data_IF_458024546752
#
_entry.id   IF_458024546752
#
_cell.length_a   1.000
_cell.length_b   1.000
_cell.length_c   1.000
_cell.angle_alpha   90.00
_cell.angle_beta   90.00
_cell.angle_gamma   90.00
#
_symmetry.space_group_name_H-M   'P 1'
#
loop_
_entity.id
_entity.type
_entity.pdbx_description
1 polymer ?
#
# COMPACT_ATOMS: atom_id res chain seq x y z
N UNK A 1 50.82 66.65 52.42
CA UNK A 1 49.33 65.94 51.90
C UNK A 1 49.61 65.22 50.83
N UNK A 2 50.43 63.86 50.50
CA UNK A 2 50.84 63.27 49.11
C UNK A 2 50.21 62.01 49.26
N UNK A 3 49.08 61.16 48.75
CA UNK A 3 48.83 59.82 48.81
C UNK A 3 49.64 59.15 47.57
N UNK A 4 50.19 57.97 47.71
CA UNK A 4 50.93 57.20 47.29
C UNK A 4 50.35 56.20 46.44
N UNK A 5 49.57 55.93 45.57
CA UNK A 5 49.10 54.47 44.69
C UNK A 5 49.50 53.21 44.91
N UNK A 6 49.67 52.61 45.75
CA UNK A 6 50.13 51.05 45.49
C UNK A 6 49.42 50.67 44.16
N UNK A 7 50.03 50.15 43.15
CA UNK A 7 49.42 49.49 42.01
C UNK A 7 49.53 48.04 42.14
N UNK A 8 48.75 47.34 43.25
CA UNK A 8 49.13 45.97 42.71
C UNK A 8 48.81 45.28 41.33
N UNK A 9 49.51 44.35 40.62
CA UNK A 9 49.41 43.86 39.31
C UNK A 9 49.48 42.74 39.72
N UNK A 10 47.23 42.02 39.71
CA UNK A 10 47.14 40.86 39.58
C UNK A 10 47.69 40.31 38.48
N UNK A 11 48.48 39.43 38.42
CA UNK A 11 48.52 38.75 37.08
C UNK A 11 47.53 37.74 36.52
N UNK A 12 46.32 38.24 35.78
CA UNK A 12 45.78 37.13 35.53
C UNK A 12 46.32 35.69 34.24
N UNK A 13 46.82 34.81 34.83
CA UNK A 13 47.00 33.40 34.18
C UNK A 13 45.66 33.86 33.30
N UNK A 14 45.35 33.89 32.25
CA UNK A 14 44.84 33.06 31.26
C UNK A 14 45.37 31.74 30.73
N UNK A 15 44.99 31.05 31.51
CA UNK A 15 44.85 29.36 31.55
C UNK A 15 44.35 28.86 29.60
N UNK A 16 45.18 29.39 28.80
CA UNK A 16 45.62 29.11 27.68
C UNK A 16 44.70 27.49 27.53
N UNK A 17 43.27 26.92 27.52
CA UNK A 17 43.02 25.68 27.08
C UNK A 17 43.50 25.22 25.89
N UNK A 18 44.51 24.13 26.00
CA UNK A 18 45.04 23.69 24.50
C UNK A 18 44.14 23.03 24.03
N UNK A 19 44.04 24.07 23.00
CA UNK A 19 43.19 23.68 21.57
C UNK A 19 44.00 22.41 21.16
N UNK A 20 43.58 21.43 21.20
CA UNK A 20 43.81 20.40 21.20
C UNK A 20 43.78 20.33 18.98
N UNK A 21 44.66 20.09 17.95
CA UNK A 21 44.92 20.33 16.98
C UNK A 21 43.82 18.97 16.47
N UNK A 22 42.73 19.24 15.89
CA UNK A 22 42.61 17.94 14.96
C UNK A 22 43.35 17.39 14.22
N UNK A 23 43.42 15.80 14.75
CA UNK A 23 45.01 15.58 13.49
C UNK A 23 45.14 15.82 12.28
N UNK A 24 45.89 16.04 11.34
CA UNK A 24 45.63 16.89 10.13
C UNK A 24 45.26 15.52 9.22
N UNK A 25 44.89 13.90 9.25
CA UNK A 25 44.71 13.04 8.71
C UNK A 25 44.11 12.33 9.80
N UNK A 26 42.99 11.75 9.23
CA UNK A 26 42.01 10.87 10.77
C UNK A 26 41.96 9.95 9.67
N UNK A 27 41.87 8.17 10.61
CA UNK A 27 42.04 6.59 9.72
C UNK A 27 40.87 6.36 9.95
N UNK A 28 39.59 6.37 8.94
CA UNK A 28 38.19 5.84 9.34
C UNK A 28 38.19 4.45 8.60
N UNK A 29 37.96 3.60 9.86
CA UNK A 29 37.04 2.05 9.44
C UNK A 29 35.35 2.30 8.88
N UNK A 30 35.67 1.59 7.92
CA UNK A 30 33.42 1.16 7.36
C UNK A 30 33.66 0.17 6.88
N UNK A 31 32.32 -0.60 6.74
CA UNK A 31 32.16 -2.09 6.36
C UNK A 31 31.35 -1.79 4.81
N UNK A 32 32.15 -2.65 4.06
CA UNK A 32 31.47 -3.10 2.82
C UNK A 32 29.95 -3.10 2.84
N UNK A 33 28.87 -2.39 2.33
CA UNK A 33 27.58 -2.36 2.84
C UNK A 33 26.46 -1.76 1.92
N UNK A 34 25.98 -1.91 0.64
CA UNK A 34 25.32 -0.89 -0.10
C UNK A 34 23.89 -0.79 1.00
N UNK A 35 23.56 0.54 0.41
CA UNK A 35 24.26 2.05 -0.28
C UNK A 35 24.79 2.73 0.37
N UNK A 36 25.63 2.16 1.56
CA UNK A 36 26.27 3.17 2.83
C UNK A 36 27.68 3.09 2.14
N UNK A 37 28.21 2.22 2.10
CA UNK A 37 29.62 1.64 1.58
C UNK A 37 30.03 0.73 0.24
N UNK A 38 30.28 1.39 -0.59
CA UNK A 38 30.72 0.64 -2.10
C UNK A 38 32.10 0.81 -3.07
N UNK A 39 32.46 -0.29 -2.83
CA UNK A 39 33.49 -0.11 -3.83
C UNK A 39 33.63 -0.03 -5.62
N UNK A 40 33.55 1.17 -6.03
CA UNK A 40 33.95 1.34 -7.36
C UNK A 40 35.41 1.75 -7.82
N UNK A 41 35.77 0.65 -8.29
CA UNK A 41 37.22 0.64 -8.43
C UNK A 41 38.53 0.68 -7.72
N UNK A 42 39.54 1.97 -7.87
CA UNK A 42 39.81 2.23 -6.92
C UNK A 42 39.00 3.80 -5.20
N UNK A 43 38.43 3.26 -6.14
CA UNK A 43 37.04 4.94 -4.93
C UNK A 43 36.08 4.02 -4.18
N UNK A 44 35.93 4.95 -3.17
CA UNK A 44 34.51 4.01 -2.21
C UNK A 44 33.73 5.18 -2.32
N UNK A 45 32.29 5.20 -2.97
CA UNK A 45 31.25 5.94 -3.32
C UNK A 45 30.14 5.20 -1.89
N UNK A 46 28.63 6.16 -1.76
CA UNK A 46 27.77 5.61 -0.96
C UNK A 46 27.72 6.33 -0.28
N UNK A 47 26.00 6.21 0.40
CA UNK A 47 25.85 6.80 1.53
C UNK A 47 26.82 7.62 2.61
N UNK A 48 27.48 7.08 3.31
CA UNK A 48 28.59 6.91 4.24
C UNK A 48 29.83 8.24 3.95
N UNK A 49 30.28 7.81 2.89
CA UNK A 49 30.89 8.49 1.90
C UNK A 49 30.71 9.85 1.60
N UNK A 50 29.16 10.18 1.14
CA UNK A 50 29.03 11.72 0.90
C UNK A 50 29.05 11.69 2.07
N UNK A 51 27.84 11.76 3.09
CA UNK A 51 28.00 12.14 4.58
C UNK A 51 29.51 12.51 4.64
N UNK A 52 30.34 11.62 4.81
CA UNK A 52 31.93 11.61 5.31
C UNK A 52 32.45 13.01 4.64
N UNK A 53 32.19 12.94 3.44
CA UNK A 53 32.83 14.30 2.74
C UNK A 53 32.44 15.56 3.13
N UNK A 54 30.95 15.81 3.65
CA UNK A 54 30.23 17.03 3.80
C UNK A 54 30.95 17.26 5.30
N UNK A 55 31.22 16.03 6.42
CA UNK A 55 31.42 16.53 7.42
C UNK A 55 33.03 17.03 7.87
N UNK A 56 33.71 16.45 6.62
CA UNK A 56 35.45 16.69 6.56
C UNK A 56 35.15 18.26 6.30
N UNK A 57 34.45 18.65 5.18
CA UNK A 57 34.30 20.08 4.41
C UNK A 57 34.17 21.03 6.12
N UNK A 58 33.46 20.53 6.48
CA UNK A 58 32.72 21.07 7.55
C UNK A 58 33.62 21.07 8.40
N UNK A 59 34.40 20.66 9.08
CA UNK A 59 35.41 20.62 10.13
C UNK A 59 37.23 20.76 9.45
N UNK A 60 37.02 20.46 8.45
CA UNK A 60 38.28 20.91 8.18
C UNK A 60 39.24 19.86 8.14
N UNK A 61 39.12 18.61 8.38
CA UNK A 61 40.15 17.48 8.66
C UNK A 61 40.18 16.76 7.20
N UNK A 62 41.47 16.22 6.92
CA UNK A 62 41.78 14.92 5.82
C UNK A 62 41.56 13.75 6.42
N UNK A 63 40.74 12.47 5.56
CA UNK A 63 40.88 11.23 6.17
C UNK A 63 41.50 10.44 5.34
N UNK A 64 41.72 9.29 5.90
CA UNK A 64 41.83 7.49 4.73
C UNK A 64 40.65 7.20 5.44
N UNK A 65 40.00 6.51 4.42
CA UNK A 65 39.36 4.82 4.53
C UNK A 65 39.96 3.72 4.34
N UNK A 66 39.44 3.21 5.04
CA UNK A 66 40.12 1.55 5.13
C UNK A 66 38.53 0.91 5.44
N UNK A 67 38.82 -0.57 5.08
CA UNK A 67 37.28 -1.61 5.26
C UNK A 67 38.48 -1.78 6.02
N UNK A 68 37.05 -2.50 7.18
CA UNK A 68 37.03 -3.50 8.29
C UNK A 68 37.96 -4.89 7.95
N UNK A 69 38.82 -5.53 8.32
CA UNK A 69 39.35 -6.41 7.93
C UNK A 69 38.34 -7.79 8.40
N UNK A 70 37.46 -7.97 9.31
CA UNK A 70 37.04 -9.19 9.04
C UNK A 70 35.28 -8.89 9.27
N UNK A 71 34.82 -7.96 8.52
CA UNK A 71 33.81 -7.79 8.04
C UNK A 71 32.18 -7.51 8.78
N UNK A 72 32.60 -7.18 10.12
CA UNK A 72 32.23 -7.20 11.24
C UNK A 72 32.05 -5.49 11.59
N UNK A 73 30.55 -5.33 12.39
CA UNK A 73 30.34 -3.96 12.53
C UNK A 73 31.20 -3.87 14.41
N UNK A 74 31.33 -5.05 14.86
CA UNK A 74 31.27 -4.96 15.92
C UNK A 74 30.50 -5.62 17.47
N UNK A 75 30.84 -7.03 18.16
CA UNK A 75 30.44 -7.26 18.83
C UNK A 75 31.23 -7.69 20.19
N UNK A 76 31.08 -7.84 21.28
CA UNK A 76 31.62 -8.42 22.81
C UNK A 76 31.91 -9.93 22.41
N UNK A 77 33.01 -10.52 22.22
CA UNK A 77 33.57 -11.94 22.72
C UNK A 77 32.83 -12.50 23.88
N UNK A 78 32.93 -13.97 24.38
CA UNK A 78 32.85 -14.61 25.46
C UNK A 78 34.20 -13.91 26.92
N UNK A 79 35.37 -13.28 25.73
CA UNK A 79 36.65 -13.17 27.02
C UNK A 79 36.17 -11.09 27.13
N UNK A 80 35.23 -10.68 26.47
CA UNK A 80 34.94 -9.27 26.93
C UNK A 80 35.83 -8.24 25.63
N UNK A 81 36.13 -9.29 24.63
CA UNK A 81 36.87 -8.27 23.52
C UNK A 81 36.12 -7.72 22.81
N UNK A 82 36.52 -6.66 21.96
CA UNK A 82 35.60 -6.26 20.88
C UNK A 82 35.76 -6.44 19.33
N UNK A 83 35.24 -7.19 18.42
CA UNK A 83 36.11 -7.76 17.14
C UNK A 83 35.17 -6.31 16.30
N UNK A 84 35.27 -6.25 14.93
CA UNK A 84 34.69 -5.51 13.80
C UNK A 84 35.51 -3.97 14.16
N UNK A 85 34.69 -3.06 13.62
CA UNK A 85 34.88 -1.76 13.71
C UNK A 85 34.94 -1.56 15.02
N UNK A 86 34.05 -1.61 15.51
CA UNK A 86 34.22 -1.46 17.16
C UNK A 86 35.69 -1.60 17.26
N UNK A 87 36.12 -3.00 17.84
CA UNK A 87 37.20 -3.20 17.79
C UNK A 87 38.31 -2.70 17.12
N UNK A 88 38.67 -2.33 16.17
CA UNK A 88 39.51 -1.29 15.88
C UNK A 88 39.35 0.10 16.12
N UNK A 89 38.13 0.76 16.73
CA UNK A 89 38.61 2.13 17.29
C UNK A 89 38.47 1.63 18.34
N UNK A 90 38.58 0.70 19.42
CA UNK A 90 39.18 0.98 20.55
C UNK A 90 40.65 0.17 20.78
N UNK A 91 40.94 -0.59 19.89
CA UNK A 91 42.28 -0.90 19.84
C UNK A 91 43.42 0.69 19.52
N UNK A 92 42.97 1.57 18.73
CA UNK A 92 43.15 2.85 18.13
C UNK A 92 44.10 2.63 16.96
N UNK A 93 43.26 1.30 15.87
CA UNK A 93 43.93 1.20 14.45
C UNK A 93 42.78 2.18 13.77
N UNK A 94 41.43 3.05 14.28
CA UNK A 94 41.10 3.42 13.38
C UNK A 94 40.67 4.82 14.69
N UNK A 95 40.65 6.09 14.00
CA UNK A 95 40.08 7.14 14.73
C UNK A 95 38.47 7.15 14.55
N UNK A 96 37.92 6.75 13.74
CA UNK A 96 36.49 7.00 13.45
C UNK A 96 36.19 5.61 13.05
N UNK A 97 35.13 5.33 13.29
CA UNK A 97 33.98 4.33 12.56
C UNK A 97 33.22 5.17 11.74
N UNK A 98 32.70 4.80 10.83
CA UNK A 98 31.45 5.46 9.57
C UNK A 98 30.55 4.22 9.16
N UNK A 99 29.29 3.86 9.43
CA UNK A 99 29.06 2.49 8.61
C UNK A 99 27.40 2.76 9.20
N UNK A 100 25.96 2.14 9.02
CA UNK A 100 24.75 1.95 9.45
C UNK A 100 25.15 1.39 10.96
N UNK A 101 26.08 1.81 11.46
CA UNK A 101 26.15 1.59 13.25
C UNK A 101 25.47 1.94 14.17
N UNK A 102 24.83 0.72 14.83
CA UNK A 102 23.54 1.45 15.70
C UNK A 102 24.16 1.72 16.40
N UNK A 103 23.36 2.71 16.88
CA UNK A 103 23.97 3.47 18.63
C UNK A 103 23.54 2.26 19.59
N UNK A 104 23.57 1.70 20.60
CA UNK A 104 23.42 0.91 21.53
C UNK A 104 24.11 1.29 22.88
N UNK A 105 23.89 0.68 23.87
CA UNK A 105 24.20 1.25 25.21
C UNK A 105 25.72 0.25 25.50
N UNK A 106 25.75 -0.59 24.98
CA UNK A 106 26.67 -1.74 25.15
C UNK A 106 27.73 -1.19 24.48
N UNK A 107 28.18 -0.56 23.04
CA UNK A 107 28.70 0.33 22.32
C UNK A 107 29.00 1.51 23.11
N UNK A 108 28.10 2.51 23.25
CA UNK A 108 28.44 3.57 23.80
C UNK A 108 29.57 3.28 25.24
N UNK A 109 29.53 2.26 25.83
CA UNK A 109 30.49 2.09 27.07
C UNK A 109 31.79 2.12 26.95
N UNK A 110 32.15 2.01 25.61
CA UNK A 110 33.41 1.59 24.75
C UNK A 110 34.40 2.20 23.94
N UNK A 111 33.34 3.06 23.46
CA UNK A 111 33.72 3.99 22.02
C UNK A 111 32.56 4.88 22.65
N UNK A 112 33.13 6.49 21.91
CA UNK A 112 32.22 7.66 21.63
C UNK A 112 31.46 7.86 20.89
N UNK A 113 29.84 7.81 20.89
CA UNK A 113 28.96 7.86 19.54
C UNK A 113 28.04 9.34 19.41
N UNK A 114 28.74 9.53 18.10
CA UNK A 114 27.45 11.20 17.64
C UNK A 114 26.49 10.71 17.67
N UNK A 115 25.88 11.79 17.72
CA UNK A 115 24.15 12.01 17.35
C UNK A 115 23.88 11.12 16.07
N UNK A 116 22.93 10.48 15.86
CA UNK A 116 22.65 9.72 14.99
C UNK A 116 22.09 10.92 13.67
N UNK A 117 22.87 10.15 12.59
CA UNK A 117 22.93 10.56 11.18
C UNK A 117 21.57 10.40 10.63
N UNK A 118 20.75 8.80 11.23
CA UNK A 118 19.41 8.23 10.52
C UNK A 118 18.87 7.33 11.73
N UNK A 119 17.76 7.81 10.87
CA UNK A 119 16.70 7.13 12.28
C UNK A 119 16.62 5.54 11.69
N UNK A 120 16.44 4.64 11.86
CA UNK A 120 16.02 3.00 12.39
C UNK A 120 15.39 2.20 12.99
N UNK A 121 14.56 1.36 12.79
CA UNK A 121 13.88 0.66 13.81
C UNK A 121 14.04 -0.79 13.16
N UNK A 122 13.29 -1.83 13.88
CA UNK A 122 13.34 -2.98 13.86
C UNK A 122 12.01 -3.29 12.87
N UNK A 123 11.60 -4.02 11.72
CA UNK A 123 10.49 -4.21 11.05
C UNK A 123 11.09 -5.50 10.08
N UNK A 124 9.68 -6.21 9.17
CA UNK A 124 9.75 -7.68 8.73
C UNK A 124 9.63 -7.06 7.46
N UNK A 125 10.53 -8.25 6.78
CA UNK A 125 10.37 -7.69 4.92
C UNK A 125 9.51 -9.29 4.54
N UNK A 126 8.85 -9.22 3.84
CA UNK A 126 8.22 -10.63 3.41
C UNK A 126 7.48 -10.39 2.18
N UNK A 127 7.49 -11.36 1.51
CA UNK A 127 7.35 -11.33 -0.41
C UNK A 127 5.85 -10.86 -0.17
N UNK A 128 5.50 -10.13 -1.13
CA UNK A 128 4.46 -9.72 -1.34
C UNK A 128 3.57 -10.70 -2.07
N UNK A 129 2.53 -11.36 -1.21
CA UNK A 129 1.52 -12.36 -1.56
C UNK A 129 0.92 -11.38 -3.25
N UNK A 130 1.49 -11.60 -4.49
CA UNK A 130 0.65 -11.50 -5.43
C UNK A 130 -1.12 -12.64 -5.74
N UNK A 131 -0.92 -13.44 -4.95
CA UNK A 131 -2.32 -13.72 -5.19
C UNK A 131 -3.40 -13.35 -4.54
N UNK A 132 -3.74 -11.96 -5.70
CA UNK A 132 -4.98 -11.28 -5.51
C UNK A 132 -5.49 -12.82 -6.49
N UNK A 133 -6.09 -13.68 -5.53
CA UNK A 133 -7.01 -14.55 -6.12
C UNK A 133 -8.09 -13.58 -6.79
N UNK A 134 -8.35 -12.42 -7.47
CA UNK A 134 -9.34 -11.58 -8.00
C UNK A 134 -10.81 -12.40 -7.65
N UNK A 135 -11.55 -12.11 -7.07
CA UNK A 135 -13.09 -12.85 -6.65
C UNK A 135 -13.57 -12.54 -7.38
N UNK A 136 -14.35 -13.50 -8.22
CA UNK A 136 -15.63 -12.96 -9.35
C UNK A 136 -16.62 -11.65 -9.02
N UNK A 137 -16.24 -11.57 -7.71
CA UNK A 137 -16.97 -10.68 -6.90
C UNK A 137 -16.92 -9.44 -6.50
N UNK A 138 -15.46 -9.24 -6.69
CA UNK A 138 -14.57 -7.90 -6.07
C UNK A 138 -14.98 -6.67 -5.93
N UNK A 139 -16.67 -6.57 -7.51
CA UNK A 139 -17.00 -5.28 -7.52
C UNK A 139 -18.00 -5.02 -6.34
N UNK A 140 -18.25 -6.00 -5.51
CA UNK A 140 -18.87 -5.50 -4.26
C UNK A 140 -18.33 -5.46 -3.29
N UNK A 141 -17.45 -5.36 -2.97
CA UNK A 141 -15.87 -5.13 -2.06
C UNK A 141 -16.46 -3.70 -1.62
N UNK A 142 -16.34 -2.73 -2.41
CA UNK A 142 -16.20 -1.62 -1.70
C UNK A 142 -17.50 -1.07 -0.67
N UNK A 143 -18.52 -1.88 -0.89
CA UNK A 143 -19.87 -1.88 0.08
C UNK A 143 -19.65 -3.53 1.05
N UNK A 144 -20.16 -3.54 2.56
CA UNK A 144 -20.13 -4.11 3.15
C UNK A 144 -21.82 -5.11 2.61
N UNK A 145 -21.60 -6.46 3.28
CA UNK A 145 -23.08 -6.95 2.97
C UNK A 145 -24.42 -6.22 3.42
N UNK A 146 -23.99 -5.83 4.53
CA UNK A 146 -25.23 -5.39 5.76
C UNK A 146 -25.90 -4.01 4.63
N UNK A 147 -24.81 -3.03 4.05
CA UNK A 147 -24.81 -1.96 2.70
C UNK A 147 -25.58 -2.58 1.92
N UNK A 148 -25.18 -3.23 0.84
CA UNK A 148 -25.75 -4.17 0.04
C UNK A 148 -27.54 -4.46 0.56
N UNK A 149 -27.86 -5.23 1.24
CA UNK A 149 -29.16 -5.52 2.14
C UNK A 149 -29.76 -3.90 2.26
N UNK A 150 -28.93 -3.13 3.03
CA UNK A 150 -29.88 -1.64 2.94
C UNK A 150 -29.80 -0.88 1.63
N UNK A 151 -29.13 -0.88 0.75
CA UNK A 151 -30.02 -0.30 -0.45
C UNK A 151 -31.29 -1.40 -1.15
N UNK A 152 -31.01 -2.47 -1.01
CA UNK A 152 -32.33 -3.56 -1.37
C UNK A 152 -33.46 -3.27 -0.57
N UNK A 153 -33.47 -2.82 0.09
CA UNK A 153 -34.55 -2.39 1.28
C UNK A 153 -35.16 -1.03 0.65
N UNK A 154 -34.17 -0.24 0.61
CA UNK A 154 -34.62 1.35 0.09
C UNK A 154 -34.96 1.05 -1.40
N UNK A 155 -34.29 0.45 -1.92
CA UNK A 155 -34.78 0.40 -3.29
C UNK A 155 -36.45 -0.10 -3.61
N UNK A 156 -36.42 -1.82 -2.80
CA UNK A 156 -38.10 -1.89 -2.45
C UNK A 156 -39.09 -0.95 -2.30
N UNK A 157 -37.99 -0.20 -0.93
CA UNK A 157 -39.48 0.63 -0.47
C UNK A 157 -40.00 1.84 -1.27
N UNK A 158 -38.89 2.29 -2.02
CA UNK A 158 -39.44 3.43 -2.61
C UNK A 158 -40.03 3.16 -3.54
N UNK A 159 -39.98 2.08 -4.39
CA UNK A 159 -40.92 1.68 -5.52
C UNK A 159 -42.71 1.17 -5.34
N UNK A 160 -42.40 0.77 -3.69
CA UNK A 160 -43.91 0.64 -3.49
C UNK A 160 -44.51 1.73 -2.99
N UNK A 161 -43.78 3.15 -2.47
CA UNK A 161 -43.94 3.87 -2.14
C UNK A 161 -44.65 5.13 -3.56
N UNK A 162 -43.82 5.13 -4.31
CA UNK A 162 -44.25 5.16 -5.90
C UNK A 162 -45.37 4.66 -6.15
N UNK A 163 -45.71 3.06 -6.20
CA UNK A 163 -46.63 2.94 -6.59
C UNK A 163 -47.91 3.00 -5.56
N UNK A 164 -47.88 3.20 -4.64
CA UNK A 164 -48.70 3.74 -3.74
C UNK A 164 -49.71 5.03 -3.58
N UNK A 165 -48.27 5.83 -4.11
CA UNK A 165 -49.06 7.15 -4.14
C UNK A 165 -49.43 7.50 -5.37
N UNK A 166 -48.81 6.79 -7.04
CA UNK A 166 -49.77 6.81 -8.14
C UNK A 166 -51.02 6.43 -7.92
N UNK A 167 -51.27 5.89 -7.08
CA UNK A 167 -52.44 5.04 -6.67
C UNK A 167 -53.48 6.13 -5.66
N UNK A 168 -52.95 6.99 -5.21
CA UNK A 168 -54.17 7.41 -4.04
C UNK A 168 -54.22 8.72 -4.68
N UNK A 169 -53.33 9.25 -5.55
CA UNK A 169 -53.19 11.22 -5.93
C UNK A 169 -54.37 11.01 -7.12
N UNK A 170 -55.63 11.69 -6.66
CA UNK A 170 -56.26 12.39 -7.92
C UNK A 170 -55.85 12.72 -9.21
N UNK A 171 -54.91 13.27 -8.76
CA UNK A 171 -53.58 13.86 -10.16
C UNK A 171 -53.50 13.16 -11.79
N UNK A 172 -53.30 12.02 -10.77
CA UNK A 172 -52.99 11.01 -12.04
C UNK A 172 -54.26 10.29 -12.25
N UNK A 173 -55.20 10.43 -12.04
CA UNK A 173 -56.62 9.13 -12.34
C UNK A 173 -57.47 10.77 -13.65
N UNK A 174 -57.21 11.80 -13.60
CA UNK A 174 -58.24 12.98 -14.37
C UNK A 174 -57.92 12.88 -15.39
N UNK A 175 -57.26 11.89 -16.52
CA UNK A 175 -57.13 11.64 -18.23
C UNK A 175 -57.61 10.07 -18.37
N UNK A 176 -58.56 10.47 -19.23
CA UNK A 176 -58.72 9.40 -20.19
C UNK A 176 -57.36 9.09 -21.10
N UNK A 177 -56.42 8.21 -20.93
CA UNK A 177 -55.55 8.29 -21.62
C UNK A 177 -55.08 6.46 -21.44
N UNK A 178 -54.83 6.37 -22.39
CA UNK A 178 -54.47 4.78 -23.15
C UNK A 178 -53.82 3.76 -21.92
N UNK A 179 -53.83 2.61 -22.18
CA UNK A 179 -53.42 1.32 -20.83
C UNK A 179 -51.80 1.74 -20.79
N UNK A 180 -51.30 2.16 -21.29
CA UNK A 180 -49.99 2.01 -21.64
C UNK A 180 -49.45 3.07 -20.65
N UNK A 181 -49.81 4.13 -20.17
CA UNK A 181 -49.60 4.52 -18.78
C UNK A 181 -49.72 5.04 -17.44
N UNK A 182 -50.47 3.28 -17.49
CA UNK A 182 -50.71 3.13 -15.45
C UNK A 182 -49.34 2.89 -14.85
N UNK A 183 -48.90 3.18 -13.86
CA UNK A 183 -47.71 2.85 -12.65
C UNK A 183 -48.15 1.49 -12.24
N UNK A 184 -48.02 0.44 -13.04
CA UNK A 184 -48.19 -0.87 -12.73
C UNK A 184 -46.56 -1.01 -11.21
N UNK A 185 -47.44 -2.00 -10.26
CA UNK A 185 -45.92 -2.22 -9.56
C UNK A 185 -44.81 -2.52 -10.28
N UNK A 186 -44.61 -2.96 -11.12
CA UNK A 186 -43.40 -3.49 -12.02
C UNK A 186 -42.75 -2.41 -12.47
N UNK A 187 -43.69 -1.68 -13.06
CA UNK A 187 -43.24 -0.27 -13.85
C UNK A 187 -42.45 0.75 -13.00
N UNK A 188 -42.94 0.52 -11.33
CA UNK A 188 -42.45 1.94 -10.32
C UNK A 188 -41.23 0.67 -10.02
N UNK A 189 -40.91 -0.39 -9.90
CA UNK A 189 -39.47 -1.34 -9.88
C UNK A 189 -38.46 -0.39 -10.89
N UNK A 190 -38.84 -0.57 -12.06
CA UNK A 190 -38.25 -0.52 -13.44
C UNK A 190 -37.81 0.55 -13.62
N UNK A 191 -38.79 1.88 -12.77
CA UNK A 191 -38.29 3.06 -13.21
C UNK A 191 -37.19 3.58 -11.77
N UNK A 192 -37.58 2.54 -10.61
CA UNK A 192 -36.27 2.95 -9.52
C UNK A 192 -35.02 1.75 -9.46
N UNK A 193 -35.25 1.26 -10.69
CA UNK A 193 -34.09 0.70 -10.77
C UNK A 193 -33.38 1.60 -11.97
N UNK A 194 -33.73 1.59 -13.23
CA UNK A 194 -33.25 2.90 -13.86
C UNK A 194 -32.62 3.97 -13.08
N UNK A 195 -33.57 4.72 -12.55
CA UNK A 195 -32.77 5.85 -11.70
C UNK A 195 -31.53 5.30 -11.15
N UNK A 196 -31.43 4.49 -10.10
CA UNK A 196 -30.39 3.93 -9.56
C UNK A 196 -29.23 3.74 -10.42
N UNK A 197 -29.25 3.16 -12.03
CA UNK A 197 -28.11 3.20 -12.53
C UNK A 197 -27.94 4.40 -13.46
N UNK A 198 -28.68 5.65 -13.12
CA UNK A 198 -28.03 6.62 -14.08
C UNK A 198 -29.10 7.19 -15.23
N UNK A 199 -29.89 6.02 -15.92
CA UNK A 199 -30.31 5.86 -16.99
C UNK A 199 -31.23 6.55 -17.79
N UNK A 200 -32.36 7.20 -16.28
CA UNK A 200 -33.74 7.40 -16.48
C UNK A 200 -34.85 6.79 -16.88
N UNK A 201 -35.43 6.69 -16.28
CA UNK A 201 -36.98 5.58 -16.50
C UNK A 201 -37.54 6.37 -17.09
N UNK A 202 -38.60 6.33 -18.33
CA UNK A 202 -39.53 6.08 -18.95
C UNK A 202 -40.43 7.26 -18.11
N UNK A 203 -42.07 7.43 -18.36
CA UNK A 203 -42.63 8.23 -17.83
C UNK A 203 -42.63 8.91 -16.67
N UNK A 204 -42.32 9.88 -16.05
CA UNK A 204 -42.35 10.63 -14.65
C UNK A 204 -43.93 10.48 -14.11
N UNK A 205 -43.84 10.03 -12.63
CA UNK A 205 -45.47 10.83 -11.93
C UNK A 205 -45.13 11.86 -12.35
N UNK A 206 -47.00 12.66 -11.96
CA UNK A 206 -47.31 13.80 -12.45
C UNK A 206 -47.52 14.60 -11.09
N UNK A 207 -48.11 13.99 -10.23
CA UNK A 207 -48.37 13.99 -8.94
C UNK A 207 -46.96 15.02 -8.21
N UNK A 208 -47.46 15.70 -7.74
CA UNK A 208 -45.99 16.73 -6.79
C UNK A 208 -45.64 15.56 -5.60
N UNK A 209 -46.55 14.79 -4.91
CA UNK A 209 -45.95 14.04 -4.06
C UNK A 209 -45.25 12.93 -4.75
N UNK A 210 -45.12 12.23 -5.88
CA UNK A 210 -44.70 11.07 -6.40
C UNK A 210 -43.30 11.60 -6.91
N UNK A 211 -43.22 13.10 -7.59
CA UNK A 211 -42.02 13.86 -7.62
C UNK A 211 -41.00 14.46 -6.54
N UNK A 212 -41.58 14.37 -5.66
CA UNK A 212 -40.77 14.55 -4.48
C UNK A 212 -40.01 13.46 -3.75
N UNK A 213 -40.45 12.13 -3.94
CA UNK A 213 -40.35 11.01 -3.63
C UNK A 213 -38.83 10.31 -4.67
N UNK A 214 -39.32 10.67 -6.24
CA UNK A 214 -37.96 10.55 -6.88
C UNK A 214 -36.94 11.37 -7.02
N UNK A 215 -37.36 12.92 -6.44
CA UNK A 215 -36.19 13.18 -6.09
C UNK A 215 -35.16 13.43 -5.01
N UNK A 216 -36.03 12.69 -4.06
CA UNK A 216 -35.39 12.02 -2.87
C UNK A 216 -34.38 10.72 -2.80
N UNK A 217 -34.85 10.23 -3.80
CA UNK A 217 -34.52 8.76 -4.16
C UNK A 217 -33.64 9.47 -5.39
N UNK A 218 -33.26 10.20 -6.13
CA UNK A 218 -31.98 10.62 -7.23
C UNK A 218 -30.99 11.16 -6.09
N UNK A 219 -31.34 12.17 -5.17
CA UNK A 219 -30.22 12.78 -4.12
C UNK A 219 -29.55 11.00 -3.46
N UNK A 220 -30.30 10.06 -2.93
CA UNK A 220 -29.87 9.05 -2.68
C UNK A 220 -29.08 8.74 -3.32
N UNK A 221 -29.31 8.23 -5.08
CA UNK A 221 -28.60 7.52 -5.94
C UNK A 221 -27.49 8.16 -6.08
N UNK A 222 -26.96 9.42 -6.01
CA UNK A 222 -26.08 10.41 -6.21
C UNK A 222 -24.99 9.98 -5.40
N UNK A 223 -25.38 10.43 -4.11
CA UNK A 223 -24.69 10.13 -3.09
C UNK A 223 -24.41 8.58 -2.70
N UNK A 224 -24.81 7.61 -3.01
CA UNK A 224 -24.80 6.26 -3.25
C UNK A 224 -23.45 5.76 -4.04
N UNK A 225 -23.50 6.64 -5.04
CA UNK A 225 -22.90 6.13 -6.04
C UNK A 225 -21.61 7.09 -6.23
N UNK A 226 -21.55 8.32 -5.57
CA UNK A 226 -20.14 8.79 -5.20
C UNK A 226 -18.97 7.98 -4.13
N UNK A 227 -19.86 7.46 -3.16
CA UNK A 227 -19.25 6.66 -2.18
C UNK A 227 -19.06 5.63 -2.48
N UNK A 228 -19.41 5.12 -3.67
CA UNK A 228 -19.14 3.88 -4.65
C UNK A 228 -17.88 3.81 -5.07
N UNK A 229 -17.68 4.89 -5.88
CA UNK A 229 -16.54 5.47 -6.56
C UNK A 229 -15.50 5.70 -5.95
N UNK A 230 -15.69 6.25 -4.25
CA UNK A 230 -14.67 6.76 -3.79
C UNK A 230 -13.94 5.76 -3.06
N UNK A 231 -15.24 4.86 -2.04
CA UNK A 231 -14.60 3.78 -2.08
C UNK A 231 -13.30 2.48 -2.95
N UNK A 232 -14.35 1.95 -3.63
CA UNK A 232 -13.33 1.81 -4.90
C UNK A 232 -12.05 2.16 -5.29
N UNK A 233 -11.77 3.54 -5.32
CA UNK A 233 -11.00 4.11 -5.68
C UNK A 233 -10.08 3.94 -4.39
N UNK A 234 -10.05 4.07 -3.19
CA UNK A 234 -9.61 3.87 -2.03
C UNK A 234 -8.99 2.80 -1.84
N UNK A 235 -9.99 1.46 -2.03
CA UNK A 235 -9.23 0.02 -1.96
C UNK A 235 -8.23 -0.31 -3.00
N UNK A 236 -8.61 -0.02 -4.38
CA UNK A 236 -7.14 0.20 -5.15
C UNK A 236 -5.85 1.37 -4.93
N UNK A 237 -6.46 2.06 -4.36
CA UNK A 237 -4.90 2.90 -4.03
C UNK A 237 -4.77 3.06 -3.02
N UNK A 238 -4.85 2.13 -1.57
CA UNK A 238 -4.74 1.42 -0.68
C UNK A 238 -3.80 0.50 -1.39
N UNK A 239 -2.81 0.12 -1.64
CA UNK A 239 -1.68 -1.28 -1.67
C UNK A 239 -1.47 -1.87 -0.71
N UNK A 240 -2.68 -2.15 0.56
CA UNK A 240 -2.45 -2.69 1.39
C UNK A 240 -2.49 -4.56 0.35
N UNK A 241 -1.58 -4.75 0.00
CA UNK A 241 -1.24 -5.92 0.24
C UNK A 241 -1.78 -6.22 1.72
N UNK A 242 -2.78 -7.64 1.79
CA UNK A 242 -3.46 -8.24 2.32
C UNK A 242 -2.04 -9.32 2.58
N UNK A 243 -1.52 -8.51 3.60
CA UNK A 243 0.01 -9.38 4.29
C UNK A 243 -0.32 -10.12 5.32
N UNK A 244 -0.16 -11.53 5.21
CA UNK A 244 -0.31 -12.40 5.79
C UNK A 244 0.42 -12.10 7.34
N UNK A 245 1.53 -11.16 7.45
CA UNK A 245 1.93 -10.69 8.67
C UNK A 245 1.49 -9.39 9.09
N UNK A 246 0.79 -8.59 9.56
CA UNK A 246 1.35 -7.30 9.52
C UNK A 246 1.78 -6.64 10.79
N UNK A 247 2.12 -7.66 11.84
CA UNK A 247 3.48 -7.23 12.79
C UNK A 247 3.91 -8.32 13.60
N UNK A 248 4.41 -7.98 14.61
CA UNK A 248 5.13 -8.67 15.47
C UNK A 248 4.91 -9.88 16.22
N UNK A 249 3.32 -9.27 16.77
CA UNK A 249 2.64 -10.39 17.17
C UNK A 249 1.91 -11.46 16.34
N UNK A 250 1.57 -10.99 15.09
CA UNK A 250 1.05 -12.23 14.08
C UNK A 250 2.07 -13.03 13.88
N UNK A 251 3.40 -12.29 13.47
CA UNK A 251 4.43 -13.43 13.47
C UNK A 251 4.47 -14.21 14.56
N UNK A 252 4.63 -13.56 16.03
CA UNK A 252 5.03 -14.84 16.83
C UNK A 252 3.81 -15.93 17.26
N UNK A 253 2.40 -15.60 16.53
CA UNK A 253 0.95 -16.28 16.56
C UNK A 253 1.19 -17.34 15.39
N UNK A 254 2.23 -17.23 14.37
CA UNK A 254 1.91 -18.42 13.26
C UNK A 254 3.11 -19.01 13.06
N UNK A 255 2.78 -20.38 12.76
CA UNK A 255 3.97 -21.45 12.09
C UNK A 255 3.62 -21.63 10.68
N UNK A 256 3.43 -20.80 9.98
CA UNK A 256 2.98 -21.13 8.22
C UNK A 256 4.42 -20.34 7.75
N UNK A 257 4.91 -19.66 8.23
CA UNK A 257 6.34 -18.77 7.88
C UNK A 257 7.43 -18.79 8.78
N UNK A 258 8.33 -19.37 8.26
CA UNK A 258 9.71 -19.45 8.92
C UNK A 258 10.62 -18.01 8.97
N UNK A 259 10.99 -17.55 9.98
CA UNK A 259 11.47 -16.13 10.18
C UNK A 259 12.76 -16.58 11.25
N UNK A 260 13.47 -15.12 10.45
CA UNK A 260 14.89 -15.27 11.28
C UNK A 260 15.32 -13.76 10.94
N UNK A 261 16.31 -13.45 11.16
CA UNK A 261 17.00 -12.27 11.15
C UNK A 261 18.96 -12.42 11.15
N UNK A 262 19.57 -11.50 10.91
CA UNK A 262 20.92 -11.52 10.92
C UNK A 262 21.65 -12.21 11.94
N UNK A 263 22.84 -13.03 11.86
CA UNK A 263 23.25 -13.72 13.41
C UNK A 263 24.29 -12.09 13.51
N UNK A 264 24.42 -12.61 15.20
CA UNK A 264 24.91 -11.32 15.69
C UNK A 264 25.20 -9.80 15.63
N UNK A 265 24.01 -9.50 15.01
CA UNK A 265 23.29 -8.31 14.78
C UNK A 265 22.56 -7.79 15.72
N UNK A 266 22.80 -6.60 15.94
CA UNK A 266 21.73 -5.36 17.42
C UNK A 266 20.45 -5.56 17.29
N UNK A 267 19.60 -6.27 16.08
CA UNK A 267 18.63 -6.98 16.00
C UNK A 267 18.23 -8.09 17.03
N UNK A 268 19.32 -9.31 16.38
CA UNK A 268 19.49 -10.37 16.77
C UNK A 268 19.40 -10.10 19.02
N UNK A 269 20.25 -9.20 19.62
CA UNK A 269 21.06 -8.53 20.78
C UNK A 269 19.43 -8.10 21.46
N UNK A 270 18.57 -7.59 20.60
CA UNK A 270 17.19 -6.60 20.78
C UNK A 270 16.21 -7.76 21.56
N UNK A 271 15.42 -9.00 20.81
CA UNK A 271 14.96 -10.32 20.77
C UNK A 271 15.29 -10.60 22.12
N UNK A 272 16.88 -10.85 21.46
CA UNK A 272 17.19 -12.02 23.03
C UNK A 272 17.50 -11.25 24.61
N UNK A 273 17.29 -9.90 24.26
CA UNK A 273 17.53 -9.41 25.62
C UNK A 273 16.23 -8.32 26.53
N UNK A 274 15.04 -8.64 25.47
CA UNK A 274 13.78 -8.25 25.91
C UNK A 274 13.03 -8.59 27.32
N UNK A 275 12.26 -8.03 27.78
CA UNK A 275 11.63 -8.70 28.62
C UNK A 275 10.07 -8.63 28.31
N UNK A 276 9.33 -8.36 26.74
CA UNK A 276 8.59 -8.59 26.39
C UNK A 276 8.34 -10.20 26.00
N UNK A 277 7.29 -10.59 26.07
CA UNK A 277 6.85 -11.96 26.26
C UNK A 277 6.76 -12.14 24.37
N UNK A 278 6.12 -11.10 23.87
CA UNK A 278 6.21 -11.63 22.43
C UNK A 278 7.68 -11.64 21.61
N UNK A 279 8.52 -10.79 21.78
CA UNK A 279 9.78 -11.08 21.80
C UNK A 279 10.48 -12.21 21.92
N UNK A 280 10.24 -12.13 23.07
CA UNK A 280 10.95 -13.69 23.94
C UNK A 280 10.50 -14.82 22.81
N UNK A 281 9.39 -15.03 22.26
CA UNK A 281 8.96 -15.67 22.27
C UNK A 281 9.59 -15.93 20.64
N UNK A 282 9.49 -15.02 19.94
CA UNK A 282 10.35 -14.44 18.93
C UNK A 282 11.27 -15.21 18.28
N UNK A 283 12.81 -15.12 19.81
CA UNK A 283 13.96 -15.37 19.73
C UNK A 283 13.82 -16.63 20.22
N UNK A 284 13.30 -17.52 20.76
CA UNK A 284 13.08 -18.90 20.91
C UNK A 284 12.89 -19.83 20.13
N UNK A 285 11.97 -19.11 19.10
CA UNK A 285 11.34 -19.75 17.82
C UNK A 285 12.81 -19.69 16.86
N UNK A 286 13.50 -18.82 16.69
CA UNK A 286 14.63 -18.08 16.18
C UNK A 286 15.81 -19.14 16.19
N UNK A 287 16.09 -19.47 17.39
CA UNK A 287 17.04 -20.55 17.97
C UNK A 287 16.72 -21.74 18.00
N UNK A 288 15.19 -22.05 18.55
CA UNK A 288 15.21 -23.45 18.31
C UNK A 288 15.42 -23.82 16.43
N UNK A 289 14.86 -23.21 15.95
CA UNK A 289 14.75 -23.59 14.33
C UNK A 289 16.23 -23.40 13.62
N UNK A 290 17.01 -22.21 14.24
CA UNK A 290 18.14 -21.82 13.94
C UNK A 290 18.13 -21.32 12.56
N UNK A 291 17.15 -20.74 12.24
CA UNK A 291 16.53 -19.53 11.28
C UNK A 291 17.91 -18.63 10.82
N UNK A 292 18.69 -18.12 11.56
CA UNK A 292 19.46 -17.10 11.45
C UNK A 292 20.30 -17.00 10.12
N UNK A 293 20.30 -16.08 9.27
CA UNK A 293 20.90 -15.22 8.09
C UNK A 293 22.86 -15.07 8.28
N UNK A 294 23.33 -15.29 7.51
CA UNK A 294 24.93 -14.60 7.38
C UNK A 294 24.77 -13.36 7.17
N UNK A 295 24.21 -13.43 5.57
CA UNK A 295 24.01 -11.77 5.08
C UNK A 295 22.61 -11.35 4.99
N UNK A 296 23.09 -10.14 4.79
CA UNK A 296 21.70 -9.23 4.56
C UNK A 296 21.17 -9.55 3.15
N UNK A 297 21.94 -9.94 2.19
CA UNK A 297 21.18 -10.60 0.45
C UNK A 297 21.11 -11.93 1.01
N UNK A 298 21.48 -12.50 1.74
CA UNK A 298 20.83 -14.02 2.11
C UNK A 298 19.32 -13.86 2.45
N UNK A 299 19.26 -12.79 3.28
CA UNK A 299 18.41 -12.62 4.14
C UNK A 299 16.75 -12.09 3.32
N UNK A 300 17.31 -11.33 2.36
CA UNK A 300 16.40 -10.96 0.85
C UNK A 300 15.90 -11.83 -0.20
N UNK A 301 17.41 -12.92 -0.28
CA UNK A 301 16.81 -13.79 -1.27
C UNK A 301 15.85 -15.09 -0.75
N UNK A 302 16.17 -15.28 0.35
CA UNK A 302 15.09 -16.53 1.29
C UNK A 302 13.88 -15.48 1.53
N UNK A 303 13.73 -13.96 1.83
CA UNK A 303 12.33 -13.48 1.50
C UNK A 303 11.84 -13.70 0.56
N UNK A 304 12.48 -13.72 -0.56
CA UNK A 304 11.86 -13.45 -2.17
C UNK A 304 11.22 -14.60 -2.68
N UNK A 305 11.86 -15.88 -2.36
CA UNK A 305 11.53 -17.07 -2.09
C UNK A 305 9.98 -17.18 -1.48
N UNK A 306 9.49 -16.39 -0.46
CA UNK A 306 8.23 -16.31 0.16
C UNK A 306 8.04 -16.80 0.83
N UNK A 307 8.45 -18.18 1.69
CA UNK A 307 8.44 -18.86 2.92
C UNK A 307 8.96 -18.88 3.89
N UNK A 308 9.95 -17.28 3.59
CA UNK A 308 10.53 -16.82 4.78
C UNK A 308 10.16 -15.02 5.21
N UNK A 309 10.54 -14.98 6.29
CA UNK A 309 10.36 -13.67 7.22
C UNK A 309 11.70 -13.30 7.58
N UNK A 310 11.98 -12.04 6.62
CA UNK A 310 13.41 -11.89 7.30
C UNK A 310 13.35 -10.22 8.28
N UNK A 311 13.40 -10.82 9.58
CA UNK A 311 13.89 -9.21 10.42
C UNK A 311 14.71 -8.74 10.39
N UNK A 312 14.78 -7.61 9.82
CA UNK A 312 15.93 -6.94 9.98
C UNK A 312 15.65 -5.07 10.26
N UNK A 313 16.78 -4.09 10.05
CA UNK A 313 16.13 -2.72 10.03
C UNK A 313 15.63 -2.25 8.81
N UNK A 314 14.65 -1.61 9.27
CA UNK A 314 13.32 -0.92 9.06
C UNK A 314 14.34 -0.39 7.62
N UNK A 315 15.75 0.61 7.63
CA UNK A 315 15.97 1.23 6.54
C UNK A 315 17.12 0.59 5.38
N UNK A 316 17.26 -0.29 6.10
CA UNK A 316 17.94 -1.44 4.84
C UNK A 316 16.47 -2.44 4.80
N UNK A 317 15.52 -3.02 5.03
CA UNK A 317 14.83 -3.10 4.72
C UNK A 317 13.67 -2.13 3.61
N UNK A 318 13.91 -1.10 3.32
CA UNK A 318 12.90 -0.44 3.02
C UNK A 318 14.20 0.07 1.43
N UNK A 319 15.24 -0.40 1.63
CA UNK A 319 16.13 -0.41 0.57
C UNK A 319 15.66 -1.92 -0.07
N UNK A 320 15.92 -2.99 0.08
CA UNK A 320 15.09 -4.18 -0.58
C UNK A 320 13.73 -4.41 -1.05
N UNK A 321 13.02 -3.18 -0.60
CA UNK A 321 11.44 -3.33 -1.22
C UNK A 321 11.70 -2.12 -2.15
N UNK A 322 12.45 -1.10 -2.39
CA UNK A 322 12.83 -0.36 -3.35
C UNK A 322 13.72 -0.88 -4.57
N UNK A 323 14.00 -2.14 -4.23
CA UNK A 323 15.02 -2.70 -5.37
C UNK A 323 14.17 -3.54 -6.10
N UNK A 324 13.37 -4.69 -5.09
CA UNK A 324 12.78 -5.98 -5.09
C UNK A 324 11.42 -5.34 -5.25
N UNK A 325 10.47 -4.75 -6.22
CA UNK A 325 8.87 -5.00 -6.09
C UNK A 325 7.95 -5.56 -5.58
N UNK A 326 8.69 -7.28 -5.77
CA UNK A 326 8.09 -8.11 -5.11
C UNK A 326 7.69 -8.59 -3.62
N UNK A 327 8.99 -7.39 -2.98
CA UNK A 327 8.64 -7.58 -1.42
C UNK A 327 7.97 -6.29 -1.02
N UNK A 328 7.45 -6.36 0.65
CA UNK A 328 6.95 -5.93 0.97
C UNK A 328 7.51 -5.68 2.91
N UNK A 329 7.56 -4.42 3.19
CA UNK A 329 7.57 -4.17 4.70
C UNK A 329 6.53 -4.54 5.48
N UNK A 330 6.58 -4.90 6.55
CA UNK A 330 5.52 -4.68 7.56
C UNK A 330 5.18 -3.40 8.11
N UNK A 331 4.09 -2.58 8.42
CA UNK A 331 4.28 -1.41 8.56
C UNK A 331 4.79 -1.07 10.04
N UNK A 332 4.80 -2.19 10.91
CA UNK A 332 5.10 -2.41 11.95
C UNK A 332 6.38 -1.94 12.49
N UNK A 333 7.17 -1.01 13.23
CA UNK A 333 8.42 -0.94 13.53
C UNK A 333 8.97 -0.99 14.97
N UNK A 334 9.55 -1.31 15.77
CA UNK A 334 10.09 -1.70 17.02
C UNK A 334 11.32 -1.20 17.12
N UNK A 335 11.52 -0.74 18.22
CA UNK A 335 13.10 -1.00 18.72
C UNK A 335 13.72 0.40 18.08
N UNK A 336 12.96 1.66 17.50
CA UNK A 336 13.58 2.78 17.28
C UNK A 336 14.99 3.02 18.03
N UNK A 337 16.36 2.98 16.49
CA UNK A 337 17.31 3.57 17.57
C UNK A 337 17.78 3.96 16.33
N UNK A 338 19.16 4.64 16.60
CA UNK A 338 19.88 5.38 15.25
C UNK A 338 21.39 5.25 14.48
N UNK A 339 21.34 5.58 13.51
CA UNK A 339 23.08 5.15 13.06
C UNK A 339 24.02 6.54 13.10
N UNK A 340 24.94 6.02 14.29
CA UNK A 340 26.37 7.00 14.63
C UNK A 340 27.20 6.76 14.07
N UNK A 341 28.06 7.72 13.81
CA UNK A 341 29.79 7.85 13.72
C UNK A 341 30.51 7.43 15.19
N UNK A 342 30.89 6.46 15.18
CA UNK A 342 31.96 6.22 16.33
C UNK A 342 33.30 6.75 16.50
N UNK A 343 34.02 7.02 17.31
CA UNK A 343 35.05 7.48 17.96
C UNK A 343 36.07 7.16 19.35
N UNK A 344 37.28 7.09 19.60
CA UNK A 344 37.57 6.66 20.81
C UNK A 344 36.73 7.48 21.60
N UNK A 345 37.08 6.68 22.90
CA UNK A 345 36.32 7.18 23.94
C UNK A 345 36.92 8.44 24.58
N UNK A 346 36.09 9.56 24.66
CA UNK A 346 36.53 11.07 25.29
C UNK A 346 37.13 11.39 24.38
N UNK A 347 37.01 11.42 23.20
CA UNK A 347 37.51 12.27 21.80
C UNK A 347 36.51 13.42 21.69
N UNK A 348 37.46 14.51 22.04
CA UNK A 348 36.87 15.63 21.66
C UNK A 348 36.04 15.88 19.85
N UNK A 349 36.33 15.11 19.40
CA UNK A 349 35.49 15.29 18.03
C UNK A 349 34.27 14.82 18.00
N UNK A 350 33.60 14.14 18.98
CA UNK A 350 31.72 13.55 19.42
C UNK A 350 31.24 14.85 19.30
N UNK A 351 31.97 15.44 19.99
CA UNK A 351 30.64 16.88 19.97
C UNK A 351 30.73 17.88 18.83
N UNK A 352 32.09 17.90 18.06
CA UNK A 352 32.15 18.43 17.07
C UNK A 352 31.35 17.82 15.59
N UNK A 353 31.43 16.20 15.81
CA UNK A 353 30.84 15.62 14.90
C UNK A 353 29.40 15.41 14.72
N UNK A 354 28.80 15.48 16.02
CA UNK A 354 27.81 15.52 16.86
C UNK A 354 26.85 17.13 16.19
N UNK A 355 27.39 18.12 16.33
CA UNK A 355 26.92 19.52 15.73
C UNK A 355 26.75 19.30 14.32
N UNK A 356 27.87 19.22 13.83
CA UNK A 356 27.92 19.02 12.10
C UNK A 356 26.96 18.25 11.66
N UNK A 357 26.54 17.03 12.33
CA UNK A 357 25.80 16.20 11.75
C UNK A 357 24.15 16.90 12.16
N UNK A 358 24.18 17.44 13.21
CA UNK A 358 22.83 18.47 13.24
C UNK A 358 22.63 19.24 12.11
N UNK A 359 23.66 20.19 11.90
CA UNK A 359 23.82 21.54 10.79
C UNK A 359 23.22 20.58 9.28
N UNK A 360 23.44 19.68 9.04
CA UNK A 360 23.46 18.92 8.11
C UNK A 360 21.87 18.51 8.08
N UNK A 361 21.66 18.14 8.96
CA UNK A 361 20.05 17.84 9.27
C UNK A 361 19.21 19.23 8.70
N UNK A 362 19.38 19.89 9.97
CA UNK A 362 18.74 21.55 9.66
C UNK A 362 18.70 22.15 8.35
N UNK A 363 19.91 21.69 7.53
CA UNK A 363 20.22 22.28 6.43
C UNK A 363 19.61 21.33 5.26
N UNK A 364 18.50 20.19 5.54
CA UNK A 364 17.96 19.38 4.85
C UNK A 364 19.26 18.52 3.77
N UNK A 365 20.09 18.74 3.78
CA UNK A 365 21.20 17.65 3.19
C UNK A 365 21.82 16.01 3.78
N UNK A 366 20.58 15.78 5.15
CA UNK A 366 20.63 14.44 5.35
C UNK A 366 19.44 13.74 4.45
N UNK A 367 18.51 14.64 3.86
CA UNK A 367 17.62 14.15 3.36
C UNK A 367 17.52 13.95 2.10
N UNK A 368 18.48 14.98 1.31
CA UNK A 368 19.06 14.96 -0.21
C UNK A 368 20.14 13.49 -0.21
N UNK A 369 20.52 13.71 0.83
CA UNK A 369 21.50 12.46 0.58
C UNK A 369 20.61 11.26 0.25
N UNK A 370 19.97 11.15 1.22
CA UNK A 370 19.13 9.86 1.89
C UNK A 370 17.70 9.39 0.50
N UNK A 371 17.83 10.76 -0.02
CA UNK A 371 16.80 10.41 -1.50
C UNK A 371 17.85 9.92 -2.79
N UNK A 372 19.25 10.28 -3.15
CA UNK A 372 19.68 9.68 -3.90
C UNK A 372 20.26 8.79 -3.73
N UNK A 373 20.60 8.25 -2.30
CA UNK A 373 20.93 6.56 -2.45
C UNK A 373 19.70 5.48 -2.26
N UNK A 374 18.21 5.78 -1.81
CA UNK A 374 17.16 5.31 -1.57
C UNK A 374 16.22 5.67 -2.97
N UNK A 375 16.75 5.89 -4.07
CA UNK A 375 16.12 6.00 -5.19
C UNK A 375 15.00 4.44 -5.10
N UNK A 376 13.79 4.76 -5.69
CA UNK A 376 13.36 3.58 -5.84
C UNK A 376 13.02 3.02 -7.46
N UNK A 377 13.54 1.94 -7.65
CA UNK A 377 13.62 1.44 -9.39
C UNK A 377 12.15 1.06 -9.29
N UNK A 378 11.39 0.64 -8.39
CA UNK A 378 10.09 0.43 -8.26
C UNK A 378 9.05 1.24 -7.86
N UNK A 379 9.32 2.58 -7.71
CA UNK A 379 8.27 3.93 -8.27
C UNK A 379 7.99 4.19 -9.88
N UNK A 380 9.22 3.94 -10.70
CA UNK A 380 8.62 4.24 -11.96
C UNK A 380 7.64 3.25 -12.65
N UNK A 381 7.30 1.84 -12.10
CA UNK A 381 6.24 1.19 -12.54
C UNK A 381 4.85 1.46 -11.41
N UNK A 382 5.31 2.28 -10.69
CA UNK A 382 3.90 2.94 -10.04
C UNK A 382 2.95 3.73 -10.96
N UNK A 383 4.15 4.50 -11.53
CA UNK A 383 3.81 5.85 -12.33
C UNK A 383 2.66 5.37 -13.41
N UNK A 384 2.94 4.45 -14.03
CA UNK A 384 2.17 3.66 -15.41
C UNK A 384 0.76 3.70 -14.94
N UNK A 385 0.26 4.11 -14.74
CA UNK A 385 -1.83 4.10 -14.92
C UNK A 385 -1.35 2.09 -15.03
N UNK A 386 -2.00 2.50 -13.71
CA UNK A 386 -1.69 0.38 -13.96
C UNK A 386 -3.80 0.30 -14.94
N UNK A 387 -3.70 -0.08 -15.88
CA UNK A 387 -4.42 0.10 -16.80
C UNK A 387 -5.29 -1.12 -15.87
N UNK A 388 -6.61 -0.78 -15.79
CA UNK A 388 -7.89 -2.27 -15.42
C UNK A 388 -7.58 -3.28 -16.16
N UNK A 389 -6.89 -4.20 -15.38
CA UNK A 389 -6.38 -5.51 -15.61
C UNK A 389 -8.06 -6.33 -15.82
N UNK A 390 -8.64 -6.73 -17.43
CA UNK A 390 -9.64 -8.05 -17.56
C UNK A 390 -9.73 -8.58 -16.86
N UNK A 391 -9.64 -9.27 -15.79
CA UNK A 391 -9.37 -10.13 -14.86
C UNK A 391 -10.08 -9.84 -13.93
N UNK A 392 -9.60 -8.55 -13.18
CA UNK A 392 -10.82 -7.69 -12.39
C UNK A 392 -12.18 -7.64 -12.51
N UNK A 393 -12.23 -7.55 -13.93
CA UNK A 393 -13.82 -7.21 -14.78
C UNK A 393 -14.47 -8.63 -14.53
N UNK A 394 -13.91 -9.81 -14.36
CA UNK A 394 -14.52 -11.43 -14.79
C UNK A 394 -16.10 -11.34 -14.22
N UNK A 395 -16.59 -10.83 -13.10
CA UNK A 395 -17.53 -10.69 -12.64
C UNK A 395 -18.86 -9.76 -13.30
N UNK A 396 -18.36 -8.82 -13.38
CA UNK A 396 -18.89 -8.20 -14.60
C UNK A 396 -19.71 -8.56 -15.60
N UNK A 397 -18.43 -9.44 -16.67
CA UNK A 397 -18.68 -10.27 -17.43
C UNK A 397 -19.63 -11.57 -17.05
N UNK A 398 -19.31 -12.05 -16.45
CA UNK A 398 -19.90 -13.16 -16.32
C UNK A 398 -21.54 -12.76 -15.36
N UNK A 399 -22.01 -11.80 -15.00
CA UNK A 399 -23.11 -11.29 -14.73
C UNK A 399 -23.93 -10.89 -16.22
N UNK A 400 -22.94 -10.09 -16.87
CA UNK A 400 -23.44 -9.78 -18.40
C UNK A 400 -24.25 -10.67 -18.88
N UNK A 401 -23.11 -11.67 -19.16
CA UNK A 401 -23.59 -13.44 -19.65
C UNK A 401 -24.82 -13.77 -19.43
N UNK A 402 -24.91 -14.18 -17.81
CA UNK A 402 -25.78 -14.68 -17.46
C UNK A 402 -27.29 -14.07 -17.78
N UNK A 403 -27.78 -12.42 -17.97
CA UNK A 403 -28.39 -11.74 -18.18
C UNK A 403 -28.66 -11.81 -19.92
N UNK A 404 -27.98 -11.92 -20.14
CA UNK A 404 -28.00 -12.61 -21.94
C UNK A 404 -28.98 -13.43 -22.24
N UNK A 405 -27.95 -14.60 -21.48
CA UNK A 405 -28.27 -16.24 -21.46
C UNK A 405 -29.88 -16.15 -21.11
N UNK A 406 -30.00 -15.29 -20.26
CA UNK A 406 -31.81 -15.25 -19.48
C UNK A 406 -33.19 -14.63 -20.35
N UNK A 407 -32.10 -13.56 -21.33
CA UNK A 407 -33.12 -12.49 -21.49
C UNK A 407 -33.13 -13.27 -23.08
N UNK A 408 -32.67 -14.17 -23.44
CA UNK A 408 -32.79 -15.41 -24.48
C UNK A 408 -33.61 -16.49 -24.23
N UNK A 409 -33.70 -17.33 -23.01
CA UNK A 409 -34.53 -17.99 -22.70
C UNK A 409 -35.71 -18.01 -22.42
N UNK A 410 -36.05 -16.33 -21.88
CA UNK A 410 -37.14 -15.62 -21.65
C UNK A 410 -37.48 -15.62 -23.44
N UNK A 411 -37.35 -14.97 -24.19
CA UNK A 411 -37.90 -14.75 -25.30
C UNK A 411 -37.95 -15.87 -25.89
N UNK A 412 -37.58 -17.29 -26.26
CA UNK A 412 -37.53 -18.20 -26.44
C UNK A 412 -38.63 -19.02 -25.84
N UNK A 413 -39.07 -18.65 -24.31
CA UNK A 413 -40.13 -19.56 -23.60
C UNK A 413 -41.52 -18.42 -23.96
N UNK A 414 -41.67 -17.27 -24.27
CA UNK A 414 -42.71 -15.94 -24.82
C UNK A 414 -42.79 -16.82 -26.48
N UNK A 415 -42.18 -16.78 -26.99
CA UNK A 415 -42.13 -17.27 -28.22
C UNK A 415 -43.13 -18.78 -28.61
N UNK A 416 -42.45 -19.62 -27.94
CA UNK A 416 -43.20 -20.90 -27.83
C UNK A 416 -44.55 -20.96 -27.11
N UNK A 417 -44.73 -20.17 -25.99
CA UNK A 417 -45.82 -20.11 -25.32
C UNK A 417 -46.80 -19.22 -26.16
N UNK A 418 -46.54 -18.33 -26.80
CA UNK A 418 -47.49 -17.72 -28.05
C UNK A 418 -47.59 -18.85 -29.30
N UNK A 419 -46.54 -19.05 -29.89
CA UNK A 419 -47.31 -20.18 -30.56
C UNK A 419 -48.09 -21.27 -30.42
N UNK A 420 -47.91 -22.13 -29.02
CA UNK A 420 -48.94 -22.91 -29.06
C UNK A 420 -50.09 -22.10 -28.56
N UNK A 421 -49.96 -21.28 -28.04
CA UNK A 421 -51.89 -20.39 -28.21
C UNK A 421 -52.19 -20.03 -29.52
N UNK A 422 -51.45 -19.68 -30.31
CA UNK A 422 -52.03 -19.25 -31.61
C UNK A 422 -51.94 -20.94 -32.83
N UNK A 423 -51.86 -22.26 -32.10
CA UNK A 423 -51.56 -23.49 -32.68
C UNK A 423 -52.90 -23.72 -31.95
N UNK A 424 -53.28 -23.68 -30.80
CA UNK A 424 -54.63 -23.64 -30.09
C UNK A 424 -55.83 -23.32 -31.22
N UNK A 425 -55.36 -22.18 -31.32
CA UNK A 425 -56.50 -21.17 -31.71
C UNK A 425 -56.91 -21.89 -33.80
N UNK A 426 -55.35 -22.26 -34.07
CA UNK A 426 -55.50 -22.27 -35.64
C UNK A 426 -55.72 -24.14 -35.97
N UNK A 427 -55.71 -24.99 -34.84
CA UNK A 427 -55.97 -26.32 -34.94
C UNK A 427 -54.73 -26.81 -35.77
N UNK A 428 -53.54 -26.42 -36.00
CA UNK A 428 -52.47 -26.72 -36.89
C UNK A 428 -51.06 -26.73 -35.58
N UNK A 429 -50.21 -27.53 -36.11
CA UNK A 429 -48.76 -27.93 -34.93
C UNK A 429 -48.39 -26.95 -34.82
N UNK A 430 -47.70 -26.93 -33.64
CA UNK A 430 -46.86 -26.00 -33.13
C UNK A 430 -45.66 -25.41 -33.87
N UNK A 431 -44.97 -26.38 -34.24
CA UNK A 431 -43.75 -26.23 -35.12
C UNK A 431 -44.03 -25.67 -36.22
N UNK A 432 -45.15 -26.06 -37.38
CA UNK A 432 -45.60 -24.87 -38.54
C UNK A 432 -45.99 -23.62 -37.99
N UNK A 433 -46.10 -23.54 -37.02
CA UNK A 433 -47.19 -22.11 -36.77
C UNK A 433 -45.92 -20.90 -36.15
N UNK A 434 -44.56 -21.94 -35.43
CA UNK A 434 -43.33 -21.53 -34.93
C UNK A 434 -42.30 -21.04 -36.48
N UNK A 435 -42.64 -21.75 -36.93
CA UNK A 435 -42.01 -21.19 -38.24
C UNK A 435 -41.92 -20.04 -38.90
N UNK A 436 -43.59 -20.13 -39.22
CA UNK A 436 -44.39 -19.40 -39.85
C UNK A 436 -44.34 -17.96 -39.42
N UNK A 437 -44.31 -17.74 -37.77
CA UNK A 437 -43.90 -16.43 -37.05
C UNK A 437 -42.36 -16.05 -37.47
N UNK A 438 -41.24 -17.10 -37.71
CA UNK A 438 -40.28 -16.71 -37.23
C UNK A 438 -39.66 -16.24 -38.72
N UNK A 439 -40.19 -17.26 -39.49
CA UNK A 439 -40.20 -16.59 -40.91
C UNK A 439 -40.82 -14.98 -41.35
N UNK A 440 -41.93 -15.02 -40.94
CA UNK A 440 -42.15 -13.58 -40.55
C UNK A 440 -42.17 -12.43 -40.03
N UNK A 441 -41.17 -12.48 -39.33
CA UNK A 441 -40.65 -11.53 -38.17
C UNK A 441 -39.34 -11.23 -39.12
N UNK A 442 -38.64 -12.57 -38.96
CA UNK A 442 -37.43 -12.08 -40.06
C UNK A 442 -37.58 -11.86 -41.27
N UNK A 443 -38.54 -11.57 -41.97
CA UNK A 443 -39.17 -11.17 -43.65
C UNK A 443 -39.38 -9.54 -43.31
N UNK A 444 -40.10 -9.46 -42.15
CA UNK A 444 -40.82 -7.94 -41.89
C UNK A 444 -39.07 -7.08 -41.65
N UNK A 445 -38.18 -7.60 -41.39
CA UNK A 445 -37.03 -6.60 -41.58
C UNK A 445 -36.03 -6.20 -43.02
N UNK A 446 -36.47 -5.87 -43.87
CA UNK A 446 -36.37 -5.71 -45.28
C UNK A 446 -37.44 -4.77 -45.72
N UNK A 447 -36.17 -3.83 -45.84
CA UNK A 447 -37.52 -1.96 -45.97
C UNK A 447 -37.69 -1.84 -47.40
N UNK A 448 -37.46 -2.86 -48.27
CA UNK A 448 -37.74 -2.76 -49.62
C UNK A 448 -38.79 -3.64 -50.41
N UNK A 449 -39.69 -3.96 -50.11
CA UNK A 449 -40.87 -4.39 -50.40
C UNK A 449 -42.07 -3.74 -50.40
N UNK A 450 -42.99 -3.76 -51.19
CA UNK A 450 -44.35 -2.32 -51.40
C UNK A 450 -45.53 -3.34 -50.78
N UNK A 451 -45.94 -2.21 -49.45
CA UNK A 451 -47.31 -2.98 -49.20
C UNK A 451 -48.32 -3.62 -50.05
N UNK A 452 -47.99 -4.66 -50.27
CA UNK A 452 -49.15 -5.40 -51.19
C UNK A 452 -50.79 -4.88 -50.51
N UNK A 453 -51.77 -4.06 -51.29
CA UNK A 453 -52.60 -4.24 -50.54
C UNK A 453 -53.65 -5.14 -50.23
N UNK A 454 -53.83 -5.37 -49.18
CA UNK A 454 -55.02 -6.23 -48.56
C UNK A 454 -56.40 -6.09 -48.14
N UNK A 455 -56.70 -4.71 -48.95
CA UNK A 455 -58.01 -3.80 -48.61
C UNK A 455 -58.97 -3.62 -49.89
N UNK A 456 -58.88 -4.86 -49.97
CA UNK A 456 -60.37 -5.32 -51.29
C UNK A 456 -61.24 -6.64 -51.26
N UNK A 457 -61.12 -6.55 -50.00
CA UNK A 457 -62.31 -7.91 -50.05
C UNK A 457 -63.60 -8.00 -49.19
N UNK A 458 -63.56 -6.62 -48.33
CA UNK A 458 -64.75 -6.24 -47.47
C UNK A 458 -66.38 -5.37 -47.78
N UNK A 459 -66.23 -5.16 -49.86
CA UNK A 459 -67.15 -4.53 -49.60
C UNK A 459 -67.73 -5.55 -51.47
N UNK A 460 -68.35 -6.56 -50.69
CA UNK A 460 -69.54 -7.12 -51.10
C UNK A 460 -69.83 -8.34 -50.48
N UNK A 461 -70.83 -7.78 -49.50
CA UNK A 461 -71.58 -8.81 -48.90
C UNK A 461 -72.53 -8.39 -48.47
#
# INVERSE_FOLDING_TARGET
MLFGFCVLSVGFFLDMGACTAVPTELRITSIKQEPYTMSKGTQMEGFCMDLLSEIAKKLGFKYKVQLVKDGSYGRQDESGNWNGMIGEVVRGEADLAIAPLTLTAAREKVVGMSKPFMQTGISILLRKDISEETGFFDFLTPFTAETWVGILIAYLGTAACIFIVTRLSPCEWSQPQSEQNRFSFLHSLWYTAGALTLQGAGPHPRALSGRVICCSWWLFTIVLLACYFSNLSSSKSSDSSHLMVKGFDDLANQDMIEYGCLAGSSTLAFFKNSNNPVYRRIYEHMERTRSFVSSMDEGVRRAKEGNFAFIGESVSLDLAVARHCELVRAHEVVGMRGYSIAATLGSPLIKNLSVAILQLSEAGELAYLRSKWWASSCMADKAKFSAVQPHSLKGMFLILSLGLGLGALLAVLELTSKSRRNAAEQKKSCCTVLTEELSLRLRTNNPNKPQENVDKDKEKA
#
